data_IF_691275274026
#
_entry.id   IF_691275274026
#
_cell.length_a   1.000
_cell.length_b   1.000
_cell.length_c   1.000
_cell.angle_alpha   90.00
_cell.angle_beta   90.00
_cell.angle_gamma   90.00
#
_symmetry.space_group_name_H-M   'P 1'
#
loop_
_entity.id
_entity.type
_entity.pdbx_description
1 polymer ?
#
# COMPACT_ATOMS: atom_id res chain seq x y z
N UNK A 1 34.91 -21.95 9.85
CA UNK A 1 34.70 -22.74 8.74
C UNK A 1 34.92 -21.51 7.15
N UNK A 2 35.97 -21.23 6.63
CA UNK A 2 36.06 -20.53 5.63
C UNK A 2 36.43 -22.10 4.68
N UNK A 3 35.55 -21.59 3.73
CA UNK A 3 35.85 -22.39 2.44
C UNK A 3 35.58 -21.48 0.77
N UNK A 4 36.54 -20.97 0.50
CA UNK A 4 37.12 -20.11 -0.95
C UNK A 4 36.64 -21.23 -1.68
N UNK A 5 35.81 -20.72 -3.15
CA UNK A 5 35.88 -21.05 -4.26
C UNK A 5 37.17 -20.36 -5.29
N UNK A 6 37.66 -21.15 -5.58
CA UNK A 6 38.89 -21.13 -7.05
C UNK A 6 38.73 -22.37 -7.65
N UNK A 7 38.71 -21.97 -9.14
CA UNK A 7 39.29 -22.06 -10.29
C UNK A 7 38.81 -22.81 -11.16
N UNK A 8 38.78 -23.09 -12.30
CA UNK A 8 39.08 -22.13 -13.50
C UNK A 8 38.96 -22.50 -14.79
N UNK A 9 39.01 -21.24 -15.75
CA UNK A 9 38.90 -21.61 -16.85
C UNK A 9 38.09 -22.49 -17.96
N UNK A 10 37.39 -21.76 -18.59
CA UNK A 10 37.76 -21.69 -20.47
C UNK A 10 37.24 -20.10 -21.46
N UNK A 11 38.30 -19.64 -22.15
CA UNK A 11 38.24 -18.39 -22.97
C UNK A 11 37.75 -18.27 -24.19
N UNK A 12 36.75 -17.43 -23.79
CA UNK A 12 36.05 -16.85 -25.30
C UNK A 12 35.78 -15.49 -24.87
N UNK A 13 36.67 -14.65 -25.40
CA UNK A 13 36.85 -12.95 -25.15
C UNK A 13 36.31 -12.74 -26.34
N UNK A 14 35.14 -12.69 -26.95
CA UNK A 14 34.15 -11.78 -27.75
C UNK A 14 34.06 -10.55 -27.41
N UNK A 15 34.60 -9.63 -28.23
CA UNK A 15 34.63 -8.26 -27.70
C UNK A 15 32.76 -7.62 -28.24
N UNK A 16 32.58 -7.67 -27.39
CA UNK A 16 31.17 -6.72 -27.01
C UNK A 16 31.66 -5.38 -27.32
N UNK A 17 31.12 -4.88 -28.83
CA UNK A 17 31.25 -3.25 -28.59
C UNK A 17 30.04 -2.20 -27.77
N UNK A 18 30.86 -1.80 -27.22
CA UNK A 18 30.11 -0.84 -26.46
C UNK A 18 29.68 0.15 -27.40
N UNK A 19 28.27 -0.12 -27.14
CA UNK A 19 26.96 0.59 -27.79
C UNK A 19 25.60 0.79 -27.20
N UNK A 20 25.54 0.46 -25.81
CA UNK A 20 24.60 0.43 -24.99
C UNK A 20 24.08 1.91 -24.37
N UNK A 21 23.67 2.42 -25.98
CA UNK A 21 23.01 3.96 -25.66
C UNK A 21 21.09 3.94 -25.85
N UNK A 22 21.00 2.95 -25.45
CA UNK A 22 19.63 2.61 -26.31
C UNK A 22 18.31 2.49 -24.81
N UNK A 23 18.94 3.08 -23.76
CA UNK A 23 17.77 2.87 -22.46
C UNK A 23 16.95 3.97 -21.46
N UNK A 24 17.18 4.65 -22.41
CA UNK A 24 15.98 6.04 -22.06
C UNK A 24 15.59 6.63 -22.92
N UNK A 25 14.65 5.76 -23.92
CA UNK A 25 13.63 6.57 -25.16
C UNK A 25 12.42 6.48 -24.32
N UNK A 26 11.99 7.67 -23.32
CA UNK A 26 10.94 7.87 -23.37
C UNK A 26 10.34 8.21 -24.34
N UNK A 27 9.34 7.60 -24.77
CA UNK A 27 8.80 7.80 -25.53
C UNK A 27 7.56 8.99 -25.02
N UNK A 28 7.64 10.42 -25.68
CA UNK A 28 6.95 11.63 -25.24
C UNK A 28 5.63 11.66 -25.73
N UNK A 29 4.99 10.46 -26.08
CA UNK A 29 3.57 10.47 -26.83
C UNK A 29 2.69 9.56 -26.13
N UNK A 30 2.51 9.42 -24.75
CA UNK A 30 1.51 8.82 -24.18
C UNK A 30 1.17 10.03 -23.32
N UNK A 31 -0.07 10.38 -23.39
CA UNK A 31 -1.23 10.74 -22.78
C UNK A 31 -1.35 10.45 -21.43
N UNK A 32 -0.42 10.43 -20.71
CA UNK A 32 -0.53 10.32 -19.35
C UNK A 32 -1.32 10.93 -18.76
N UNK A 33 -2.04 10.35 -18.27
CA UNK A 33 -3.45 11.20 -17.38
C UNK A 33 -2.91 11.20 -16.31
N UNK A 34 -2.02 10.93 -15.32
CA UNK A 34 -1.27 11.32 -14.48
C UNK A 34 -0.71 12.88 -13.82
N UNK A 35 -0.27 12.98 -15.07
CA UNK A 35 0.46 14.55 -15.03
C UNK A 35 -0.32 15.47 -15.15
N UNK A 36 -1.99 15.21 -15.75
CA UNK A 36 -2.75 16.14 -16.59
C UNK A 36 -3.42 16.86 -14.73
N UNK A 37 -3.52 16.41 -13.81
CA UNK A 37 -3.68 16.86 -12.39
C UNK A 37 -3.01 18.30 -12.06
N UNK A 38 -1.54 18.54 -12.35
CA UNK A 38 -0.62 19.52 -12.20
C UNK A 38 -0.99 20.64 -13.33
N UNK A 39 -1.73 20.68 -14.77
CA UNK A 39 -1.67 20.91 -15.52
C UNK A 39 -2.49 22.14 -15.80
N UNK A 40 -3.84 22.04 -14.92
CA UNK A 40 -4.73 22.81 -14.71
C UNK A 40 -5.18 22.70 -12.89
N UNK A 41 -4.21 23.34 -12.42
CA UNK A 41 -4.24 23.80 -11.13
C UNK A 41 -5.13 24.98 -10.89
N UNK A 42 -5.71 24.75 -10.01
CA UNK A 42 -6.81 26.06 -9.39
C UNK A 42 -5.84 27.16 -9.56
N UNK A 43 -6.57 28.65 -10.06
CA UNK A 43 -6.06 30.22 -9.67
C UNK A 43 -5.49 30.58 -8.58
N UNK A 44 -6.22 30.21 -6.86
CA UNK A 44 -5.22 30.04 -5.72
C UNK A 44 -4.80 29.13 -5.10
N UNK A 45 -4.36 28.03 -5.91
CA UNK A 45 -3.08 27.33 -5.68
C UNK A 45 -2.33 27.88 -5.46
N UNK A 46 -0.86 27.54 -3.99
CA UNK A 46 -0.13 28.52 -3.27
C UNK A 46 1.53 28.26 -3.79
N UNK A 47 1.15 27.27 -5.30
CA UNK A 47 2.06 26.90 -6.28
C UNK A 47 1.61 27.27 -7.96
N UNK A 48 2.76 27.62 -8.18
CA UNK A 48 2.57 27.57 -9.86
C UNK A 48 3.99 26.25 -10.70
N UNK A 49 3.10 25.94 -11.66
CA UNK A 49 4.45 24.84 -12.01
C UNK A 49 4.73 25.61 -13.06
N UNK A 50 6.19 25.05 -13.10
CA UNK A 50 7.15 26.34 -14.19
C UNK A 50 7.36 25.41 -15.40
N UNK A 51 6.57 24.38 -15.66
CA UNK A 51 6.89 23.41 -16.93
C UNK A 51 6.11 22.20 -16.35
N UNK A 52 5.69 21.34 -18.03
CA UNK A 52 5.40 20.35 -17.57
C UNK A 52 5.91 19.02 -17.63
N UNK A 53 5.15 18.80 -16.19
CA UNK A 53 5.83 17.42 -15.63
C UNK A 53 6.39 16.49 -16.23
N UNK A 54 7.15 15.73 -15.81
CA UNK A 54 8.06 14.71 -16.22
C UNK A 54 8.15 13.80 -15.60
N UNK A 55 7.79 12.61 -16.14
CA UNK A 55 8.15 11.12 -15.55
C UNK A 55 9.52 11.03 -15.86
N UNK A 56 10.11 10.54 -14.61
CA UNK A 56 11.54 10.25 -14.55
C UNK A 56 11.98 9.21 -14.73
N UNK A 57 11.00 8.85 -14.09
CA UNK A 57 11.02 6.77 -14.01
C UNK A 57 9.86 5.83 -14.50
N UNK A 58 10.03 4.87 -15.17
CA UNK A 58 8.51 3.88 -15.18
C UNK A 58 9.03 2.43 -14.89
N UNK A 59 8.47 2.17 -14.05
CA UNK A 59 8.30 0.87 -13.51
C UNK A 59 7.68 -0.27 -14.29
N UNK A 60 7.86 -1.23 -13.88
CA UNK A 60 5.94 -2.21 -14.07
C UNK A 60 4.70 -1.66 -13.54
N UNK A 61 4.76 -1.00 -12.09
CA UNK A 61 4.03 -1.10 -11.17
C UNK A 61 3.64 0.47 -10.81
N UNK A 62 5.04 1.20 -10.79
CA UNK A 62 5.51 2.32 -10.32
C UNK A 62 5.80 3.46 -11.57
N UNK A 63 5.49 4.63 -11.22
CA UNK A 63 6.58 5.71 -12.19
C UNK A 63 6.74 6.81 -10.75
N UNK A 64 8.33 7.94 -11.31
CA UNK A 64 8.04 8.88 -10.28
C UNK A 64 8.29 9.87 -11.18
N UNK A 65 7.36 11.38 -10.65
CA UNK A 65 7.18 12.43 -11.93
C UNK A 65 7.65 13.18 -10.97
N UNK A 66 8.73 13.99 -11.33
CA UNK A 66 9.36 15.51 -11.08
C UNK A 66 8.70 16.55 -11.57
N UNK A 67 8.75 17.88 -10.74
CA UNK A 67 7.20 18.85 -10.47
C UNK A 67 8.66 19.65 -10.59
N UNK A 68 9.42 21.04 -11.20
CA UNK A 68 9.79 22.25 -10.78
C UNK A 68 8.41 23.17 -10.72
N UNK A 69 8.60 23.67 -9.69
CA UNK A 69 7.87 24.70 -8.92
C UNK A 69 8.20 25.86 -8.30
N UNK A 70 7.65 27.03 -8.25
CA UNK A 70 7.47 28.11 -7.23
C UNK A 70 6.37 28.46 -6.31
N UNK A 71 6.35 28.63 -4.98
CA UNK A 71 5.45 29.12 -3.95
C UNK A 71 4.93 30.30 -4.91
N UNK A 72 4.15 30.89 -4.85
CA UNK A 72 3.68 32.54 -5.45
C UNK A 72 4.03 33.81 -4.53
N UNK A 73 4.72 33.42 -3.22
CA UNK A 73 4.76 34.41 -2.77
C UNK A 73 6.14 34.89 -2.35
N UNK A 74 7.41 33.86 -3.16
CA UNK A 74 8.62 34.15 -3.35
C UNK A 74 8.56 33.53 -4.98
N UNK A 75 10.26 33.93 -5.47
CA UNK A 75 10.64 33.42 -6.93
C UNK A 75 11.85 32.71 -7.02
N UNK A 76 11.69 31.61 -5.63
CA UNK A 76 12.61 30.71 -5.86
C UNK A 76 12.07 29.09 -6.29
N UNK A 77 12.38 29.02 -7.02
CA UNK A 77 12.37 27.66 -7.70
C UNK A 77 12.84 26.19 -7.06
N UNK A 78 12.30 24.65 -7.06
CA UNK A 78 12.43 24.04 -6.24
C UNK A 78 11.80 23.00 -6.90
N UNK A 79 12.20 22.30 -6.80
CA UNK A 79 11.84 20.10 -7.83
C UNK A 79 11.56 19.56 -6.45
N UNK A 80 10.42 18.78 -6.84
CA UNK A 80 9.73 17.62 -6.29
C UNK A 80 9.66 16.73 -6.70
N UNK A 81 10.26 15.57 -6.44
CA UNK A 81 9.86 14.02 -6.84
C UNK A 81 8.92 13.39 -6.40
N UNK A 82 8.12 12.30 -6.74
CA UNK A 82 6.95 11.64 -6.65
C UNK A 82 6.47 10.79 -6.69
N UNK A 83 6.10 9.89 -6.22
CA UNK A 83 6.08 8.04 -7.11
C UNK A 83 4.36 7.59 -6.98
N UNK A 84 4.31 7.42 -8.06
CA UNK A 84 2.69 6.81 -8.68
C UNK A 84 2.67 5.68 -8.86
N UNK A 85 1.62 4.81 -8.32
CA UNK A 85 0.92 3.68 -9.32
C UNK A 85 0.83 4.65 -10.74
N UNK A 86 0.94 2.98 -11.88
CA UNK A 86 0.40 3.45 -13.08
C UNK A 86 -0.66 2.92 -13.16
N UNK A 87 -1.65 2.36 -12.81
CA UNK A 87 -3.25 2.59 -12.64
C UNK A 87 -3.72 3.62 -11.43
N UNK A 88 -4.50 4.78 -12.30
CA UNK A 88 -5.14 5.92 -11.81
C UNK A 88 -6.82 5.98 -11.82
N UNK A 89 -7.20 5.76 -10.96
CA UNK A 89 -8.75 6.07 -10.72
C UNK A 89 -9.17 7.37 -10.11
N UNK A 90 -9.30 8.38 -11.08
CA UNK A 90 -9.76 9.77 -10.30
C UNK A 90 -11.20 9.62 -9.60
N UNK A 91 -10.63 10.30 -8.47
CA UNK A 91 -11.43 10.61 -7.45
C UNK A 91 -11.96 8.73 -6.78
N UNK A 92 -11.36 8.22 -6.86
CA UNK A 92 -11.48 6.39 -5.74
C UNK A 92 -10.15 6.56 -5.27
N UNK A 93 -10.44 5.87 -4.00
CA UNK A 93 -9.02 5.05 -3.25
C UNK A 93 -8.39 4.10 -4.39
N UNK A 94 -7.20 3.98 -4.49
CA UNK A 94 -6.29 2.93 -4.56
C UNK A 94 -6.79 1.19 -4.11
N UNK A 95 -6.98 1.56 -2.81
CA UNK A 95 -6.74 0.12 -1.96
C UNK A 95 -7.83 0.64 -0.75
N UNK A 96 -8.35 -0.23 0.18
CA UNK A 96 -9.59 -0.61 1.32
C UNK A 96 -8.49 -1.26 2.19
N UNK A 97 -8.74 -0.41 3.52
CA UNK A 97 -7.76 -1.57 4.80
C UNK A 97 -9.14 -1.79 5.60
N UNK A 98 -9.09 -3.17 6.11
CA UNK A 98 -10.38 -3.74 6.38
C UNK A 98 -9.95 -3.52 8.49
N UNK A 99 -10.75 -3.05 9.04
CA UNK A 99 -10.22 -3.39 10.34
C UNK A 99 -11.63 -4.26 10.89
N UNK A 100 -11.43 -5.09 10.51
CA UNK A 100 -12.15 -6.96 10.96
C UNK A 100 -12.51 -7.10 12.58
N UNK A 101 -13.46 -7.31 12.97
CA UNK A 101 -14.04 -7.16 14.12
C UNK A 101 -14.79 -9.20 14.57
N UNK A 102 -14.33 -9.76 15.52
CA UNK A 102 -14.24 -10.95 15.19
C UNK A 102 -14.78 -11.66 16.21
N UNK A 103 -16.32 -12.10 16.20
CA UNK A 103 -17.13 -12.79 17.95
C UNK A 103 -17.05 -13.92 17.88
N UNK A 104 -16.24 -14.64 18.89
CA UNK A 104 -16.28 -15.84 18.90
C UNK A 104 -16.16 -16.69 20.19
N UNK A 105 -16.98 -17.51 20.63
CA UNK A 105 -17.23 -18.17 22.41
C UNK A 105 -17.02 -16.91 22.82
N UNK A 106 -17.82 -15.96 22.92
CA UNK A 106 -18.51 -14.71 23.71
C UNK A 106 -16.93 -13.46 23.77
N UNK A 107 -16.23 -13.69 23.12
CA UNK A 107 -14.83 -12.67 23.08
C UNK A 107 -15.12 -11.92 21.26
N UNK A 108 -14.60 -10.55 21.64
CA UNK A 108 -14.32 -10.28 20.08
C UNK A 108 -12.57 -10.04 20.36
N UNK A 109 -12.46 -9.87 18.93
CA UNK A 109 -11.01 -9.97 18.60
C UNK A 109 -10.67 -9.57 17.72
N UNK A 110 -9.96 -8.90 17.33
CA UNK A 110 -9.05 -7.92 15.88
C UNK A 110 -8.71 -9.05 15.17
N UNK A 111 -8.83 -9.35 13.94
CA UNK A 111 -7.64 -9.56 12.77
C UNK A 111 -6.93 -9.13 12.01
N UNK A 112 -6.14 -9.25 12.16
CA UNK A 112 -4.92 -8.83 11.77
C UNK A 112 -4.00 -9.49 10.56
N UNK A 113 -3.05 -9.41 9.72
CA UNK A 113 -2.05 -9.91 9.23
C UNK A 113 -0.97 -9.56 9.78
N UNK A 114 -0.06 -10.66 9.67
CA UNK A 114 1.69 -10.46 9.34
C UNK A 114 1.84 -11.00 7.82
N UNK A 115 2.44 -10.10 7.35
CA UNK A 115 2.72 -10.06 5.84
C UNK A 115 4.27 -9.80 5.45
N UNK A 116 5.42 -10.49 4.70
CA UNK A 116 6.18 -10.39 4.64
C UNK A 116 6.32 -9.23 2.95
N UNK A 117 6.81 -8.25 3.32
CA UNK A 117 6.83 -6.84 2.54
C UNK A 117 8.04 -6.70 2.00
N UNK A 118 8.39 -6.90 0.71
CA UNK A 118 9.86 -6.60 0.05
C UNK A 118 10.57 -5.34 0.36
N UNK A 119 9.44 -4.03 0.39
CA UNK A 119 9.76 -2.78 0.19
C UNK A 119 10.82 -2.80 1.27
N UNK A 120 10.53 -2.92 3.00
CA UNK A 120 11.15 -2.99 3.66
C UNK A 120 12.11 -3.89 3.98
N UNK A 121 11.78 -5.09 2.96
CA UNK A 121 11.95 -6.58 3.25
C UNK A 121 12.17 -7.53 4.63
N UNK A 122 10.63 -6.84 5.24
CA UNK A 122 10.38 -7.21 6.83
C UNK A 122 8.85 -7.81 7.25
N UNK A 123 9.14 -8.66 7.65
CA UNK A 123 7.24 -8.76 8.51
C UNK A 123 6.83 -7.86 8.36
N UNK A 124 5.81 -7.00 8.46
CA UNK A 124 4.93 -5.89 8.47
C UNK A 124 3.59 -6.77 9.33
N UNK A 125 2.86 -5.94 10.72
CA UNK A 125 1.88 -6.28 11.16
C UNK A 125 0.51 -5.20 10.66
N UNK A 126 -0.32 -5.67 9.74
CA UNK A 126 -1.01 -4.53 9.00
C UNK A 126 -2.73 -5.14 9.28
N UNK A 127 -3.59 -4.28 8.85
CA UNK A 127 -4.77 -4.52 8.51
C UNK A 127 -5.33 -5.63 7.29
N UNK A 128 -6.04 -6.87 7.38
CA UNK A 128 -6.33 -6.96 5.83
C UNK A 128 -6.47 -6.02 4.61
N UNK A 129 -5.84 -5.88 3.76
CA UNK A 129 -5.71 -4.85 2.80
C UNK A 129 -5.65 -5.38 1.27
N UNK A 130 -5.90 -4.68 0.18
CA UNK A 130 -5.84 -4.73 -0.66
C UNK A 130 -6.22 -3.58 -2.01
N UNK A 131 -5.74 -3.89 -3.02
CA UNK A 131 -6.64 -3.19 -3.79
C UNK A 131 -7.71 -3.01 -4.66
N UNK A 132 -8.09 -1.74 -4.87
CA UNK A 132 -9.73 -1.93 -5.56
C UNK A 132 -9.73 -2.50 -7.17
N UNK A 133 -10.58 -3.19 -7.44
CA UNK A 133 -10.28 -3.82 -9.13
C UNK A 133 -11.43 -2.92 -9.74
N UNK A 134 -11.13 -3.08 -10.99
CA UNK A 134 -12.18 -2.35 -11.80
C UNK A 134 -13.43 -2.56 -11.36
N UNK A 135 -14.03 -1.29 -11.72
CA UNK A 135 -15.73 -1.19 -11.00
C UNK A 135 -16.13 -1.79 -9.91
N UNK A 136 -15.58 -2.34 -8.90
CA UNK A 136 -15.40 -2.92 -7.97
C UNK A 136 -16.11 -1.86 -6.22
N UNK A 137 -17.06 -1.95 -5.69
CA UNK A 137 -17.16 -0.84 -4.81
C UNK A 137 -16.31 -0.96 -3.33
N UNK A 138 -15.64 0.02 -2.84
CA UNK A 138 -15.17 -0.27 -1.01
C UNK A 138 -15.61 -1.56 -0.13
N UNK A 139 -16.63 -1.64 -0.44
CA UNK A 139 -17.41 -2.70 0.33
C UNK A 139 -17.19 -4.29 -0.44
N UNK A 140 -17.25 -3.93 -1.26
CA UNK A 140 -17.23 -5.80 -2.62
C UNK A 140 -15.79 -5.40 -2.47
N UNK A 141 -14.89 -4.91 -2.57
CA UNK A 141 -13.27 -4.74 -2.23
C UNK A 141 -12.73 -5.73 -0.66
N UNK A 142 -13.64 -4.84 0.31
CA UNK A 142 -13.14 -5.05 1.39
C UNK A 142 -13.37 -6.45 1.99
N UNK A 143 -14.73 -6.97 1.13
CA UNK A 143 -15.19 -8.32 1.40
C UNK A 143 -14.09 -9.80 0.78
N UNK A 144 -13.56 -8.94 -0.14
CA UNK A 144 -12.92 -10.13 -1.33
C UNK A 144 -11.68 -10.13 -0.28
N UNK A 145 -10.91 -8.90 0.09
CA UNK A 145 -9.74 -8.92 0.76
C UNK A 145 -9.79 -10.17 2.02
N UNK A 146 -10.85 -9.30 2.76
CA UNK A 146 -10.90 -10.49 4.11
C UNK A 146 -10.87 -11.28 3.41
N UNK A 147 -11.25 -11.73 2.94
CA UNK A 147 -11.48 -13.44 2.55
C UNK A 147 -10.33 -13.82 2.09
N UNK A 148 -10.00 -13.26 1.04
CA UNK A 148 -8.84 -14.08 0.46
C UNK A 148 -7.91 -14.01 1.69
N UNK A 149 -7.23 -13.10 1.98
CA UNK A 149 -6.26 -12.85 3.63
C UNK A 149 -6.12 -13.71 4.46
N UNK A 150 -7.70 -13.73 4.76
CA UNK A 150 -7.70 -14.66 6.01
C UNK A 150 -8.57 -15.58 6.28
N UNK A 151 -9.69 -15.54 4.91
CA UNK A 151 -10.29 -16.66 5.32
C UNK A 151 -11.81 -16.57 5.98
N UNK A 152 -12.04 -15.68 6.52
CA UNK A 152 -13.16 -15.23 7.14
C UNK A 152 -14.04 -14.65 6.18
N UNK A 153 -15.50 -14.63 6.54
CA UNK A 153 -16.80 -14.10 5.61
C UNK A 153 -17.31 -13.36 6.84
N UNK A 154 -17.17 -11.76 6.59
CA UNK A 154 -17.86 -11.02 6.94
C UNK A 154 -19.33 -11.20 7.26
N UNK A 155 -19.99 -11.22 8.50
CA UNK A 155 -21.90 -10.82 8.27
C UNK A 155 -22.07 -9.65 8.03
N UNK A 156 -21.54 -8.68 8.25
CA UNK A 156 -21.34 -6.96 8.22
C UNK A 156 -20.25 -6.85 7.84
N UNK A 157 -20.30 -5.43 6.57
CA UNK A 157 -19.60 -4.50 5.88
C UNK A 157 -19.70 -3.17 6.34
N UNK A 158 -19.25 -2.02 6.69
CA UNK A 158 -19.62 -0.78 6.72
C UNK A 158 -18.45 -0.45 6.49
N UNK A 159 -18.87 0.55 5.16
CA UNK A 159 -17.65 1.78 4.82
C UNK A 159 -18.28 2.95 5.34
N UNK A 160 -17.53 3.96 6.21
CA UNK A 160 -17.81 4.77 7.04
C UNK A 160 -17.47 5.60 6.02
N UNK A 161 -16.29 6.28 5.43
CA UNK A 161 -15.83 7.04 4.09
C UNK A 161 -15.30 6.68 2.93
N UNK A 162 -15.83 6.75 1.77
CA UNK A 162 -15.43 6.19 0.47
C UNK A 162 -14.32 7.18 -0.40
N UNK A 163 -13.91 7.96 0.86
CA UNK A 163 -13.11 9.26 0.48
C UNK A 163 -11.50 8.71 0.41
N UNK A 164 -10.91 9.49 -0.11
CA UNK A 164 -9.08 8.84 -0.14
C UNK A 164 -8.64 9.27 1.08
N UNK A 165 -8.01 8.50 1.34
CA UNK A 165 -7.17 9.21 3.02
C UNK A 165 -5.44 8.68 2.10
N UNK A 166 -4.98 9.31 2.01
CA UNK A 166 -3.88 9.51 1.45
C UNK A 166 -2.69 8.86 2.67
N UNK A 167 -1.88 8.03 1.97
CA UNK A 167 -1.22 7.11 3.25
C UNK A 167 0.23 8.21 3.62
N UNK A 168 0.93 8.60 1.95
CA UNK A 168 2.04 9.53 2.62
C UNK A 168 1.91 10.39 1.47
N UNK A 169 1.07 11.98 1.79
CA UNK A 169 0.68 12.69 0.74
C UNK A 169 2.29 13.74 0.44
N UNK A 170 3.15 13.65 1.29
CA UNK A 170 4.67 14.34 0.83
C UNK A 170 5.04 13.63 -0.17
N UNK A 171 4.92 12.37 -0.68
CA UNK A 171 5.51 11.53 -1.44
C UNK A 171 5.04 10.92 -2.42
N UNK A 172 3.69 10.51 -2.48
CA UNK A 172 2.81 10.09 -3.59
C UNK A 172 1.24 10.59 -3.08
N UNK A 173 0.57 10.06 -4.29
CA UNK A 173 -0.72 10.07 -3.97
C UNK A 173 -2.03 8.80 -3.67
N UNK A 174 -1.23 7.86 -3.66
CA UNK A 174 -1.41 6.93 -3.18
C UNK A 174 -2.30 6.86 -2.07
N UNK A 175 -3.54 6.35 -1.77
CA UNK A 175 -4.40 6.65 -1.15
C UNK A 175 -5.51 5.36 -0.92
N UNK A 176 -6.00 5.01 0.32
CA UNK A 176 -6.69 4.10 0.71
C UNK A 176 -8.08 4.46 0.76
N UNK A 177 -9.17 3.61 1.67
CA UNK A 177 -10.08 3.53 2.29
C UNK A 177 -10.26 2.57 3.30
N UNK A 178 -11.13 2.97 4.25
CA UNK A 178 -11.17 2.29 5.60
C UNK A 178 -12.70 1.19 5.76
N UNK A 179 -12.43 0.25 5.49
CA UNK A 179 -13.78 -0.33 6.22
C UNK A 179 -13.70 -1.23 7.35
N UNK A 180 -15.21 -1.48 8.40
CA UNK A 180 -15.30 -1.94 9.26
C UNK A 180 -16.25 -3.24 8.79
N UNK A 181 -15.08 -4.22 9.30
CA UNK A 181 -16.12 -5.52 9.04
C UNK A 181 -16.28 -6.17 10.82
N UNK A 182 -17.49 -6.78 10.34
CA UNK A 182 -17.93 -7.98 11.57
C UNK A 182 -18.24 -9.39 11.35
N UNK A 183 -17.58 -9.93 12.19
CA UNK A 183 -17.45 -11.42 11.88
C UNK A 183 -18.33 -12.45 12.89
N UNK A 184 -19.01 -13.17 12.54
CA UNK A 184 -19.85 -13.69 13.39
C UNK A 184 -18.29 -15.62 13.49
N UNK A 185 -17.78 -15.63 14.13
CA UNK A 185 -16.63 -16.85 14.34
C UNK A 185 -17.25 -18.24 14.92
N UNK A 186 -18.82 -18.04 15.44
CA UNK A 186 -19.37 -19.11 15.70
C UNK A 186 -20.33 -19.64 14.71
N UNK A 187 -20.72 -19.34 13.36
CA UNK A 187 -21.16 -19.38 12.43
C UNK A 187 -20.14 -20.58 11.63
N UNK A 188 -21.05 -21.80 11.04
CA UNK A 188 -20.28 -22.66 10.01
C UNK A 188 -19.91 -22.32 9.20
N UNK A 189 -19.52 -21.10 8.45
CA UNK A 189 -18.63 -20.61 7.40
C UNK A 189 -17.52 -20.32 7.87
N UNK A 190 -17.12 -20.17 9.32
CA UNK A 190 -16.36 -19.36 9.52
C UNK A 190 -15.44 -20.22 11.12
N UNK A 191 -16.18 -21.42 10.93
CA UNK A 191 -15.14 -22.31 11.48
C UNK A 191 -14.02 -22.97 11.50
N UNK A 192 -13.76 -23.26 9.75
CA UNK A 192 -12.41 -23.33 9.53
C UNK A 192 -12.07 -22.58 8.36
N UNK A 193 -11.35 -21.21 8.50
CA UNK A 193 -11.44 -20.37 7.38
C UNK A 193 -10.04 -20.43 6.75
N UNK A 194 -10.12 -20.27 5.89
CA UNK A 194 -9.06 -20.98 4.32
C UNK A 194 -8.78 -19.79 3.41
N UNK A 195 -7.61 -19.26 3.85
CA UNK A 195 -7.09 -17.96 3.08
C UNK A 195 -7.17 -19.04 1.54
N UNK A 196 -6.91 -17.77 0.46
CA UNK A 196 -7.05 -17.87 -0.85
C UNK A 196 -6.21 -16.81 -1.63
N UNK A 197 -4.65 -16.78 -1.12
CA UNK A 197 -3.39 -16.05 -1.13
C UNK A 197 -3.19 -15.70 -2.57
N UNK A 198 -2.75 -14.95 -3.25
CA UNK A 198 -2.07 -14.75 -4.51
C UNK A 198 -0.83 -15.12 -4.39
N UNK A 199 0.01 -15.22 -5.48
CA UNK A 199 1.23 -16.06 -5.50
C UNK A 199 2.44 -15.73 -4.95
N UNK A 200 2.39 -14.18 -4.87
CA UNK A 200 3.48 -13.55 -4.10
C UNK A 200 3.08 -12.89 -2.92
N UNK A 201 1.87 -13.90 -2.13
CA UNK A 201 1.82 -13.56 -0.69
C UNK A 201 2.02 -14.19 0.18
N UNK A 202 2.55 -13.76 1.28
CA UNK A 202 3.26 -14.96 2.24
C UNK A 202 2.47 -14.24 3.64
N UNK A 203 1.29 -14.55 4.15
CA UNK A 203 0.65 -14.03 5.02
C UNK A 203 -0.04 -14.80 6.09
N UNK A 204 0.26 -14.56 7.42
CA UNK A 204 0.21 -15.17 8.65
C UNK A 204 -1.34 -14.53 9.29
N UNK A 205 -2.81 -15.09 9.31
CA UNK A 205 -3.27 -14.38 10.36
C UNK A 205 -3.16 -14.39 11.59
N UNK A 206 -3.45 -13.15 12.14
CA UNK A 206 -3.56 -12.87 13.72
C UNK A 206 -4.30 -12.54 14.38
N UNK A 207 -4.88 -13.16 15.29
CA UNK A 207 -6.51 -12.59 16.02
C UNK A 207 -5.93 -12.53 17.14
N UNK A 208 -6.21 -11.37 17.49
CA UNK A 208 -6.20 -10.63 19.39
C UNK A 208 -6.81 -10.18 19.84
N UNK A 209 -7.14 -10.75 20.92
CA UNK A 209 -8.39 -9.72 21.86
C UNK A 209 -8.67 -8.18 22.24
N UNK A 210 -9.75 -8.17 21.47
CA UNK A 210 -9.75 -6.68 21.54
C UNK A 210 -9.06 -5.38 22.66
N UNK A 211 -9.08 -6.30 23.92
CA UNK A 211 -9.08 -5.81 25.08
C UNK A 211 -7.10 -5.86 25.22
N UNK A 212 -6.61 -6.33 24.32
CA UNK A 212 -4.99 -6.90 24.56
C UNK A 212 -4.54 -6.53 23.54
N UNK A 213 -5.12 -5.84 22.47
CA UNK A 213 -4.26 -5.51 20.97
C UNK A 213 -3.24 -4.31 20.81
N UNK A 214 -4.04 -3.55 22.19
CA UNK A 214 -2.54 -3.04 22.38
C UNK A 214 -1.17 -3.01 22.55
N UNK A 215 -1.18 -3.53 23.87
CA UNK A 215 -0.58 -4.33 24.87
C UNK A 215 0.57 -5.14 23.91
N UNK A 216 -0.53 -5.69 23.18
CA UNK A 216 0.23 -7.21 22.10
C UNK A 216 1.02 -6.42 21.08
N UNK A 217 0.58 -5.15 20.51
CA UNK A 217 1.41 -4.83 19.58
C UNK A 217 2.80 -3.57 20.10
N UNK A 218 2.48 -3.75 21.54
CA UNK A 218 3.85 -3.19 22.21
C UNK A 218 4.71 -4.20 22.27
N UNK A 219 4.29 -5.23 22.45
CA UNK A 219 5.38 -6.42 22.68
C UNK A 219 5.78 -6.71 21.57
N UNK A 220 5.59 -7.15 20.41
CA UNK A 220 5.38 -7.02 18.83
C UNK A 220 6.45 -6.17 18.40
N UNK A 221 6.12 -4.65 18.75
CA UNK A 221 7.35 -3.67 17.94
C UNK A 221 8.73 -3.54 17.77
N UNK A 222 9.13 -4.59 18.72
CA UNK A 222 10.96 -4.72 18.55
C UNK A 222 11.43 -5.73 18.03
N UNK A 223 10.20 -6.76 17.08
CA UNK A 223 10.79 -7.67 16.42
C UNK A 223 9.99 -7.76 14.69
N UNK A 224 9.10 -7.02 15.11
CA UNK A 224 8.18 -6.53 13.46
C UNK A 224 8.13 -5.59 13.22
N UNK A 225 7.65 -4.94 12.52
CA UNK A 225 7.48 -3.41 11.57
C UNK A 225 5.60 -4.04 11.60
N UNK A 226 5.45 -2.80 13.09
CA UNK A 226 3.78 -2.28 12.88
C UNK A 226 3.69 -1.45 12.24
N UNK A 227 2.25 -1.59 11.42
CA UNK A 227 1.77 -0.52 10.49
C UNK A 227 1.63 0.45 11.11
N UNK A 228 1.78 2.06 10.49
CA UNK A 228 1.60 2.97 11.33
C UNK A 228 -0.16 3.58 11.84
N UNK A 229 -0.82 3.06 10.71
CA UNK A 229 -2.65 3.24 10.97
C UNK A 229 -3.21 1.92 12.16
N UNK A 230 -2.24 0.82 12.47
CA UNK A 230 -2.38 -0.19 12.75
C UNK A 230 -2.29 0.68 14.63
N UNK A 231 -1.04 0.86 14.39
CA UNK A 231 -0.59 1.76 15.87
C UNK A 231 -1.44 3.02 15.90
N UNK A 232 -1.44 3.70 15.37
CA UNK A 232 -2.62 4.84 15.62
C UNK A 232 -3.72 4.76 16.03
N UNK A 233 -4.86 3.41 15.25
CA UNK A 233 -6.14 2.92 15.98
C UNK A 233 -6.03 2.53 17.02
N UNK A 234 -5.08 1.65 17.49
CA UNK A 234 -5.12 1.12 18.31
C UNK A 234 -4.49 1.97 20.22
N UNK A 235 -3.91 2.88 19.63
CA UNK A 235 -3.49 3.72 20.52
C UNK A 235 -5.20 4.84 20.90
N UNK A 236 -5.69 5.14 19.89
CA UNK A 236 -7.05 5.96 19.78
C UNK A 236 -7.65 4.85 20.80
N UNK A 237 -7.77 3.27 20.64
CA UNK A 237 -8.75 2.30 21.09
C UNK A 237 -8.39 2.50 22.64
N UNK A 238 -7.19 2.58 23.04
CA UNK A 238 -6.97 2.42 24.50
C UNK A 238 -6.93 3.49 25.02
N UNK A 239 -7.14 4.39 24.48
CA UNK A 239 -6.77 5.46 25.29
C UNK A 239 -7.83 6.27 25.80
N UNK A 240 -8.01 6.09 27.20
CA UNK A 240 -9.21 6.46 28.09
C UNK A 240 -9.02 7.70 28.16
N UNK A 241 -9.37 8.82 27.60
CA UNK A 241 -9.98 10.13 28.03
C UNK A 241 -11.31 10.49 29.15
#
# INVERSE_FOLDING_TARGET
>A
MSTSWIGDNDDNRRRIDDNDDDRTRIDDNDDDRTIDKWCSLPIDCPVEILEKPKIVYRGQWTRTIEIRYRKRTNKKEEISQSLHRKEISPNRPHGVEVIATLHKGGKSYFVFVKEYRLPPAEYCFEFPAGLLEEGETVIDAARRELKEETGYTASKVICLSDRRHPMAPHLTDNSICYAMAEINGDSLENRNPRMHLDEAEIIEVVEVECNKAFTYVQSISTKVNVDGMVYAFLLGYNAKF
#
